data_IF_368639994475
#
_entry.id   IF_368639994475
#
_cell.length_a   1.000
_cell.length_b   1.000
_cell.length_c   1.000
_cell.angle_alpha   90.00
_cell.angle_beta   90.00
_cell.angle_gamma   90.00
#
_symmetry.space_group_name_H-M   'P 1'
#
loop_
_entity.id
_entity.type
_entity.pdbx_description
1 polymer ?
#
# COMPACT_ATOMS: atom_id res chain seq x y z
N UNK A 1 1.64 0.62 -13.34
CA UNK A 1 2.33 1.37 -12.66
C UNK A 1 3.04 0.75 -11.65
N UNK A 2 4.29 1.34 -11.32
CA UNK A 2 5.39 0.89 -10.69
C UNK A 2 5.09 0.99 -9.22
N UNK A 3 5.52 -0.01 -8.23
CA UNK A 3 5.22 0.29 -6.71
C UNK A 3 5.84 1.61 -6.34
N UNK A 4 7.23 1.91 -7.06
CA UNK A 4 7.39 3.37 -6.23
C UNK A 4 6.73 4.15 -6.66
N UNK A 5 5.73 4.10 -7.43
CA UNK A 5 5.11 6.01 -7.40
C UNK A 5 4.11 5.72 -6.42
N UNK A 6 3.51 4.31 -5.91
CA UNK A 6 2.44 4.18 -4.81
C UNK A 6 3.21 4.48 -3.65
N UNK A 7 4.45 4.17 -3.48
CA UNK A 7 5.50 4.64 -2.01
C UNK A 7 5.61 6.02 -2.03
N UNK A 8 5.86 6.79 -3.42
CA UNK A 8 6.10 8.04 -3.42
C UNK A 8 5.02 8.66 -2.83
N UNK A 9 3.44 8.38 -3.31
CA UNK A 9 2.32 9.42 -3.48
C UNK A 9 2.31 9.16 -1.72
N UNK A 10 2.35 7.92 -0.84
CA UNK A 10 1.90 7.62 -0.23
C UNK A 10 2.65 8.23 1.49
N UNK A 11 4.13 8.36 0.78
CA UNK A 11 5.32 9.45 1.23
C UNK A 11 4.99 10.79 1.18
N UNK A 12 4.48 11.24 0.16
CA UNK A 12 4.07 12.67 0.26
C UNK A 12 2.91 13.38 0.58
N UNK A 13 1.88 12.53 1.12
CA UNK A 13 0.66 13.05 1.20
C UNK A 13 0.39 13.08 3.41
N UNK A 14 -0.04 14.53 3.20
CA UNK A 14 -0.15 14.97 4.20
C UNK A 14 -1.30 14.25 5.47
N UNK A 15 -2.32 13.09 4.73
CA UNK A 15 -3.24 12.61 5.29
C UNK A 15 -2.25 11.44 6.28
N UNK A 16 -1.30 11.04 5.30
CA UNK A 16 -0.52 9.90 5.81
C UNK A 16 0.90 10.65 7.59
N UNK A 17 0.60 9.65 8.24
CA UNK A 17 1.09 9.81 9.58
C UNK A 17 2.60 8.70 10.22
N UNK A 18 1.86 7.85 8.87
CA UNK A 18 3.15 6.62 9.52
C UNK A 18 2.85 6.00 7.61
N UNK A 19 3.75 5.23 6.91
CA UNK A 19 4.22 4.50 6.09
C UNK A 19 4.91 3.06 6.36
N UNK A 20 4.48 2.51 6.91
CA UNK A 20 5.36 0.99 7.16
C UNK A 20 5.14 -0.19 6.15
N UNK A 21 6.31 -0.21 5.52
CA UNK A 21 6.55 -1.38 4.41
C UNK A 21 6.91 -2.63 4.98
N UNK A 22 6.07 -3.28 4.68
CA UNK A 22 5.94 -4.67 5.36
C UNK A 22 6.70 -5.27 3.83
N UNK A 23 7.08 -5.64 2.44
CA UNK A 23 7.64 -5.91 1.79
C UNK A 23 7.76 -4.99 0.44
N UNK A 24 9.23 -4.92 -0.24
CA UNK A 24 8.77 -4.23 -1.34
C UNK A 24 10.34 -5.16 -1.88
N UNK A 25 9.70 -5.61 -3.52
CA UNK A 25 10.24 -6.02 -4.34
C UNK A 25 10.57 -4.97 -5.74
N UNK A 26 11.05 -4.23 -6.04
CA UNK A 26 10.98 -3.48 -7.02
C UNK A 26 11.95 -3.96 -8.53
N UNK A 27 12.44 -5.37 -8.67
CA UNK A 27 13.36 -5.55 -9.73
C UNK A 27 12.41 -6.26 -10.54
N UNK A 28 12.49 -6.36 -11.57
CA UNK A 28 11.70 -6.92 -12.82
C UNK A 28 12.41 -8.61 -12.73
N UNK A 29 11.62 -9.47 -12.99
CA UNK A 29 10.31 -9.50 -13.70
C UNK A 29 8.98 -9.27 -12.99
N UNK A 30 9.46 -9.41 -11.82
CA UNK A 30 8.48 -9.27 -10.32
C UNK A 30 8.33 -7.93 -9.60
N UNK A 31 7.65 -7.18 -9.73
CA UNK A 31 7.22 -5.90 -8.57
C UNK A 31 6.16 -6.67 -7.70
N UNK A 32 6.51 -6.10 -6.42
CA UNK A 32 5.56 -6.52 -5.34
C UNK A 32 5.72 -5.23 -4.04
N UNK A 33 4.51 -4.78 -3.36
CA UNK A 33 4.69 -3.73 -2.42
C UNK A 33 3.70 -4.18 -1.15
N UNK A 34 3.81 -4.12 0.10
CA UNK A 34 2.83 -4.96 0.67
C UNK A 34 3.01 -3.72 1.97
N UNK A 35 2.25 -3.17 2.48
CA UNK A 35 2.78 -1.78 3.16
C UNK A 35 1.12 -1.36 4.13
N UNK A 36 1.30 -1.15 5.44
CA UNK A 36 0.47 -0.82 6.37
C UNK A 36 1.04 1.29 6.39
N UNK A 37 -0.29 1.41 6.21
CA UNK A 37 -0.52 3.02 6.59
C UNK A 37 -1.10 3.81 7.68
N UNK A 38 -0.62 4.27 8.20
CA UNK A 38 -1.69 5.00 9.23
C UNK A 38 -2.01 6.14 8.73
N UNK A 39 -3.32 6.66 8.90
CA UNK A 39 -3.88 7.87 8.61
C UNK A 39 -4.68 8.82 9.66
N UNK A 40 -4.51 9.81 9.46
CA UNK A 40 -5.49 11.16 10.26
C UNK A 40 -7.00 10.88 10.63
N UNK A 41 -7.33 10.62 11.32
CA UNK A 41 -8.03 10.28 12.01
C UNK A 41 -8.54 8.57 12.58
N UNK A 42 -7.38 7.78 12.90
CA UNK A 42 -7.33 6.55 13.53
C UNK A 42 -7.69 5.53 12.14
N UNK A 43 -7.79 5.98 10.72
CA UNK A 43 -7.98 4.79 10.02
C UNK A 43 -6.14 4.30 9.52
N UNK A 44 -6.32 3.11 9.28
CA UNK A 44 -5.08 2.25 8.99
C UNK A 44 -5.67 1.52 7.43
N UNK A 45 -4.71 1.95 6.54
CA UNK A 45 -4.69 1.44 5.19
C UNK A 45 -3.76 0.49 4.92
N UNK A 46 -4.17 -0.93 4.62
CA UNK A 46 -3.27 -2.00 3.95
C UNK A 46 -3.39 -1.70 2.81
N UNK A 47 -2.18 -1.79 1.64
CA UNK A 47 -2.03 -1.67 0.08
C UNK A 47 -1.62 -3.30 0.30
N UNK A 48 -1.72 -4.05 -0.61
CA UNK A 48 -0.61 -5.07 -1.11
C UNK A 48 -1.00 -4.88 -2.82
N UNK A 49 -0.09 -4.33 -3.34
CA UNK A 49 0.15 -4.81 -5.00
C UNK A 49 1.53 -5.80 -5.60
N UNK A 50 0.85 -6.31 -6.48
CA UNK A 50 1.82 -6.92 -7.26
C UNK A 50 1.87 -6.86 -8.74
N UNK A 51 3.09 -7.27 -9.76
CA UNK A 51 2.84 -7.27 -11.27
C UNK A 51 4.35 -8.20 -11.47
N UNK A 52 3.84 -8.98 -12.07
CA UNK A 52 4.69 -9.99 -13.15
C UNK A 52 4.35 -9.78 -14.75
N UNK A 53 5.38 -10.55 -15.48
CA UNK A 53 5.32 -10.68 -16.51
C UNK A 53 3.88 -10.83 -17.28
N UNK A 54 2.59 -11.72 -16.42
CA UNK A 54 1.68 -12.48 -16.54
C UNK A 54 0.51 -11.80 -16.24
N UNK A 55 0.72 -11.36 -14.97
CA UNK A 55 -0.14 -10.86 -13.90
C UNK A 55 -0.36 -9.14 -13.55
N UNK A 56 -0.67 -8.94 -12.81
CA UNK A 56 -1.15 -7.64 -11.56
C UNK A 56 -2.15 -7.60 -11.30
N UNK A 57 -1.86 -7.64 -10.19
CA UNK A 57 -3.19 -7.92 -8.78
C UNK A 57 -2.86 -6.89 -7.91
N UNK A 58 -3.85 -6.42 -7.10
CA UNK A 58 -4.27 -4.80 -6.54
C UNK A 58 -4.86 -5.37 -5.41
N UNK A 59 -4.58 -4.76 -4.02
CA UNK A 59 -5.27 -4.89 -2.59
C UNK A 59 -5.29 -4.42 -1.94
N UNK A 60 -6.60 -3.45 -1.62
CA UNK A 60 -6.49 -2.70 -0.58
C UNK A 60 -7.74 -2.73 0.48
N UNK A 61 -7.22 -2.74 2.02
CA UNK A 61 -8.04 -2.63 2.58
C UNK A 61 -8.13 -1.26 3.98
N UNK A 62 -9.58 -0.89 3.92
CA UNK A 62 -9.68 0.43 4.78
C UNK A 62 -9.84 -0.28 6.38
N UNK A 63 -9.28 0.22 7.67
CA UNK A 63 -9.75 -0.25 8.98
C UNK A 63 -9.72 1.19 9.69
N UNK A 64 -10.87 1.09 10.78
CA UNK A 64 -10.97 2.24 11.10
C UNK A 64 -10.84 1.34 13.17
N UNK A 65 -9.72 1.34 14.05
CA UNK A 65 -9.82 0.68 15.35
C UNK A 65 -9.46 -1.04 14.46
N UNK A 66 -10.40 -1.58 15.19
CA UNK A 66 -10.98 -3.15 14.56
C UNK A 66 -11.98 -3.16 13.18
N UNK A 67 -12.57 -2.09 12.72
CA UNK A 67 -13.75 -2.04 12.26
C UNK A 67 -13.26 -2.41 10.59
N UNK A 68 -13.18 -3.13 9.92
CA UNK A 68 -13.38 -3.06 7.83
C UNK A 68 -14.72 -1.54 7.22
N UNK A 69 -13.71 -1.19 6.71
CA UNK A 69 -14.82 0.49 6.10
C UNK A 69 -14.64 0.08 5.29
N UNK A 70 -13.66 -0.11 4.39
CA UNK A 70 -13.71 -0.57 3.08
C UNK A 70 -12.60 -1.37 2.14
N UNK A 71 -12.62 -2.69 1.18
CA UNK A 71 -11.82 -3.52 0.76
C UNK A 71 -12.23 -2.95 -1.11
#
# INVERSE_FOLDING_TARGET
>A
MTISKTVSALSSSEIVLELKVIKAVFEPPVQALKATVTLKGGYTLQISESSGSDFRRYSYHLQKGNEMVKR
#
